data_IF_888108084606
#
_entry.id   IF_888108084606
#
_cell.length_a   1.000
_cell.length_b   1.000
_cell.length_c   1.000
_cell.angle_alpha   90.00
_cell.angle_beta   90.00
_cell.angle_gamma   90.00
#
_symmetry.space_group_name_H-M   'P 1'
#
loop_
_entity.id
_entity.type
_entity.pdbx_description
1 polymer ?
#
# COMPACT_ATOMS: atom_id res chain seq x y z
N UNK A 1 -1.96 3.37 -15.94
CA UNK A 1 -1.00 2.40 -16.37
C UNK A 1 -1.00 0.45 -15.65
N UNK A 2 -0.25 -0.59 -16.15
CA UNK A 2 -0.46 -1.82 -15.82
C UNK A 2 0.21 -1.68 -14.70
N UNK A 3 1.76 -1.45 -14.43
CA UNK A 3 2.32 -1.11 -13.14
C UNK A 3 1.83 -0.61 -12.31
N UNK A 4 1.04 0.42 -12.13
CA UNK A 4 0.05 1.33 -11.61
C UNK A 4 -0.68 0.48 -10.95
N UNK A 5 -1.65 -0.17 -11.53
CA UNK A 5 -2.61 -0.90 -10.83
C UNK A 5 -1.81 -2.26 -9.83
N UNK A 6 -0.61 -2.69 -10.50
CA UNK A 6 0.49 -3.59 -9.94
C UNK A 6 0.70 -3.11 -8.48
N UNK A 7 1.43 -1.80 -8.10
CA UNK A 7 1.19 -0.93 -7.25
C UNK A 7 0.28 -1.38 -5.92
N UNK A 8 -0.60 -0.57 -6.58
CA UNK A 8 -1.67 0.00 -5.94
C UNK A 8 -2.84 -1.57 -5.23
N UNK A 9 -2.18 -3.09 -6.10
CA UNK A 9 -2.69 -4.10 -5.94
C UNK A 9 -1.99 -4.87 -4.73
N UNK A 10 -0.42 -4.39 -4.93
CA UNK A 10 -0.02 -4.32 -3.50
C UNK A 10 0.26 -3.60 -2.53
N UNK A 11 0.35 -2.55 -2.60
CA UNK A 11 -0.17 -1.90 -1.48
C UNK A 11 -1.29 -2.73 -0.84
N UNK A 12 -2.69 -2.81 -1.58
CA UNK A 12 -3.60 -3.51 -0.54
C UNK A 12 -3.80 -4.45 -0.11
N UNK A 13 -2.93 -5.35 -0.93
CA UNK A 13 -2.45 -6.90 -0.12
C UNK A 13 -1.65 -6.60 1.18
N UNK A 14 -0.27 -6.03 0.98
CA UNK A 14 0.18 -5.77 2.01
C UNK A 14 -0.74 -5.52 3.49
N UNK A 15 -1.59 -3.81 3.14
CA UNK A 15 -2.19 -3.85 4.05
C UNK A 15 -3.27 -4.79 5.14
N UNK A 16 -3.57 -5.79 4.01
CA UNK A 16 -4.72 -6.82 4.69
C UNK A 16 -3.55 -8.01 5.04
N UNK A 17 -2.25 -7.98 4.35
CA UNK A 17 -1.57 -8.82 5.24
C UNK A 17 -1.27 -8.71 6.67
N UNK A 18 -0.41 -6.89 7.09
CA UNK A 18 -0.64 -6.03 8.04
C UNK A 18 -1.66 -6.53 8.86
N UNK A 19 -2.57 -5.71 8.83
CA UNK A 19 -3.75 -6.55 9.66
C UNK A 19 -3.79 -7.96 10.51
N UNK A 20 -3.69 -8.91 9.44
CA UNK A 20 -3.78 -10.44 9.82
C UNK A 20 -2.84 -10.61 10.95
N UNK A 21 -1.64 -9.84 10.29
CA UNK A 21 -0.33 -10.33 10.99
C UNK A 21 -0.48 -9.65 12.90
N UNK A 22 -1.07 -8.52 12.82
CA UNK A 22 -1.12 -7.08 14.20
C UNK A 22 -1.86 -8.39 14.84
N UNK A 23 -2.69 -9.01 14.70
CA UNK A 23 -4.25 -10.02 15.24
C UNK A 23 -3.20 -11.34 15.34
N UNK A 24 -2.21 -11.68 15.27
CA UNK A 24 -1.37 -13.02 14.98
C UNK A 24 0.14 -13.25 16.23
N UNK A 25 0.17 -13.95 16.38
CA UNK A 25 1.65 -14.10 17.33
C UNK A 25 3.13 -13.58 16.70
N UNK A 26 2.32 -13.49 15.23
CA UNK A 26 3.61 -12.55 14.31
C UNK A 26 3.84 -10.93 14.33
N UNK A 27 2.89 -9.95 15.36
CA UNK A 27 2.49 -9.11 15.33
C UNK A 27 4.28 -8.26 15.99
N UNK A 28 5.11 -9.44 16.68
CA UNK A 28 5.92 -8.69 17.38
C UNK A 28 7.24 -9.06 16.65
N UNK A 29 6.87 -9.88 15.36
CA UNK A 29 8.06 -10.56 14.88
C UNK A 29 8.72 -9.63 13.19
N UNK A 30 10.37 -10.32 13.34
CA UNK A 30 11.19 -9.19 12.20
C UNK A 30 10.00 -8.91 10.96
N UNK A 31 9.51 -10.60 11.05
CA UNK A 31 8.18 -10.99 8.97
C UNK A 31 7.12 -9.39 9.46
N UNK A 32 6.69 -8.74 10.56
CA UNK A 32 5.55 -8.11 10.25
C UNK A 32 6.29 -6.84 10.06
N UNK A 33 7.68 -6.39 10.96
CA UNK A 33 8.68 -5.17 10.52
C UNK A 33 9.08 -4.90 8.97
N UNK A 34 8.97 -6.17 8.11
CA UNK A 34 9.38 -6.18 7.25
C UNK A 34 8.23 -6.10 5.93
N UNK A 35 6.98 -6.39 6.60
CA UNK A 35 5.53 -6.32 5.44
C UNK A 35 5.23 -4.87 5.75
N UNK A 36 5.43 -4.34 6.70
CA UNK A 36 5.75 -2.74 7.26
C UNK A 36 6.26 -1.82 6.56
N UNK A 37 7.55 -1.98 6.72
CA UNK A 37 8.54 -1.79 5.75
C UNK A 37 8.02 -1.60 3.93
N UNK A 38 7.46 -2.73 3.52
CA UNK A 38 7.11 -2.87 2.18
C UNK A 38 6.25 -2.18 1.85
N UNK A 39 5.20 -1.98 2.86
CA UNK A 39 4.07 -1.47 2.64
C UNK A 39 4.37 0.08 2.46
N UNK A 40 5.19 0.87 3.14
CA UNK A 40 5.33 2.16 2.88
C UNK A 40 6.64 2.68 1.95
N UNK A 41 7.49 1.72 1.42
CA UNK A 41 8.06 1.59 0.24
C UNK A 41 7.27 1.84 -0.90
N UNK A 42 6.63 1.10 -1.13
CA UNK A 42 5.03 0.47 -2.22
C UNK A 42 4.58 2.53 -1.87
N UNK A 43 3.86 3.00 -0.69
CA UNK A 43 3.12 4.01 -0.66
C UNK A 43 3.90 5.16 -1.13
N UNK A 44 4.95 5.20 -0.96
CA UNK A 44 5.88 6.51 -1.27
C UNK A 44 6.31 6.51 -2.79
N UNK A 45 6.72 5.26 -3.41
CA UNK A 45 6.32 5.00 -4.88
C UNK A 45 5.45 5.50 -5.49
N UNK A 46 4.27 4.92 -5.02
CA UNK A 46 2.45 5.43 -5.51
C UNK A 46 2.64 7.17 -5.65
N UNK A 47 2.77 7.63 -4.09
CA UNK A 47 3.17 9.18 -3.77
C UNK A 47 3.63 9.81 -5.13
N UNK A 48 4.83 9.41 -5.50
CA UNK A 48 5.78 9.86 -6.07
C UNK A 48 5.62 9.99 -7.55
N UNK A 49 5.35 8.85 -7.92
CA UNK A 49 4.24 8.85 -9.17
C UNK A 49 3.12 9.55 -9.33
N UNK A 50 2.52 10.00 -8.44
CA UNK A 50 1.18 11.11 -8.23
C UNK A 50 1.79 12.66 -8.49
N UNK A 51 3.34 13.16 -7.37
CA UNK A 51 3.59 14.24 -7.95
C UNK A 51 4.28 14.30 -9.22
N UNK A 52 4.78 13.11 -9.61
CA UNK A 52 5.35 13.39 -11.40
C UNK A 52 4.00 13.46 -12.13
N UNK A 53 3.05 13.33 -11.97
CA UNK A 53 1.72 13.97 -13.20
C UNK A 53 1.67 11.89 -14.14
N UNK A 54 2.20 10.98 -13.30
CA UNK A 54 2.17 10.22 -13.88
C UNK A 54 1.07 9.39 -13.56
N UNK A 55 0.51 8.97 -12.71
CA UNK A 55 -0.89 8.57 -12.41
C UNK A 55 -2.23 9.40 -13.66
N UNK A 56 -2.80 8.05 -13.91
CA UNK A 56 -4.21 9.16 -14.33
C UNK A 56 -5.28 9.06 -13.71
N UNK A 57 -6.22 10.22 -14.01
CA UNK A 57 -7.56 10.55 -13.24
C UNK A 57 -7.89 9.14 -12.29
N UNK A 58 -8.19 7.88 -12.87
CA UNK A 58 -8.80 6.39 -12.48
C UNK A 58 -7.88 6.02 -11.96
N UNK A 59 -6.56 6.28 -11.83
CA UNK A 59 -5.11 5.67 -11.02
C UNK A 59 -5.30 6.64 -9.67
N UNK A 60 -5.49 7.42 -9.85
CA UNK A 60 -5.57 8.74 -8.67
C UNK A 60 -6.89 8.26 -7.87
N UNK A 61 -7.49 8.20 -8.10
CA UNK A 61 -9.00 8.02 -7.42
C UNK A 61 -8.64 6.73 -6.75
N UNK A 62 -8.40 5.33 -7.40
CA UNK A 62 -7.99 4.09 -6.63
C UNK A 62 -7.01 4.03 -5.93
N UNK A 63 -5.59 5.33 -5.83
CA UNK A 63 -5.03 5.64 -4.83
C UNK A 63 -5.46 6.37 -3.38
N UNK A 64 -6.26 7.56 -3.88
CA UNK A 64 -7.42 8.07 -2.64
C UNK A 64 -8.29 7.21 -1.63
N UNK A 65 -8.91 6.17 -2.70
CA UNK A 65 -9.62 5.08 -2.01
C UNK A 65 -8.73 4.21 -1.14
N UNK A 66 -7.76 3.78 -1.85
CA UNK A 66 -6.93 2.67 -1.13
C UNK A 66 -6.56 3.58 0.22
N UNK A 67 -6.47 4.70 0.43
CA UNK A 67 -5.47 5.53 1.66
C UNK A 67 -6.66 5.63 2.89
N UNK A 68 -7.78 6.30 2.21
CA UNK A 68 -9.09 6.50 2.93
C UNK A 68 -9.59 5.41 3.77
N UNK A 69 -9.20 3.76 3.13
CA UNK A 69 -9.75 2.58 3.84
C UNK A 69 -8.43 2.40 5.19
N UNK A 70 -7.56 3.06 5.22
CA UNK A 70 -6.22 2.50 6.24
C UNK A 70 -7.22 3.65 7.49
N UNK A 71 -7.97 5.01 7.02
CA UNK A 71 -8.12 5.76 8.28
C UNK A 71 -9.62 4.93 9.06
N UNK A 72 -10.19 3.91 8.88
CA UNK A 72 -11.31 3.16 9.04
C UNK A 72 -11.47 2.24 10.33
#
# INVERSE_FOLDING_TARGET
>A
MEIVKLLLDCHKLLLSIADKARNSELAKSKAFEYIIEANEKIASALTRLRMEGLLDPEDIKLLEEAMESIIR
#
